data_IF_219366699413
#
_entry.id   IF_219366699413
#
_cell.length_a   1.000
_cell.length_b   1.000
_cell.length_c   1.000
_cell.angle_alpha   90.00
_cell.angle_beta   90.00
_cell.angle_gamma   90.00
#
_symmetry.space_group_name_H-M   'P 1'
#
loop_
_entity.id
_entity.type
_entity.pdbx_description
1 polymer ?
#
# COMPACT_ATOMS: atom_id res chain seq x y z
N UNK A 1 58.62 7.59 -56.81
CA UNK A 1 57.20 7.38 -57.47
C UNK A 1 56.77 7.07 -55.38
N UNK A 2 56.59 8.03 -55.20
CA UNK A 2 55.77 7.92 -53.61
C UNK A 2 54.20 7.88 -53.95
N UNK A 3 53.85 6.68 -53.76
CA UNK A 3 52.14 6.90 -53.33
C UNK A 3 52.00 7.62 -51.72
N UNK A 4 51.50 8.40 -51.98
CA UNK A 4 50.50 8.52 -50.30
C UNK A 4 49.50 8.46 -50.49
N UNK A 5 48.60 7.88 -49.65
CA UNK A 5 47.98 7.14 -48.67
C UNK A 5 47.24 7.98 -47.54
N UNK A 6 46.33 8.57 -47.97
CA UNK A 6 45.57 9.53 -47.16
C UNK A 6 44.40 8.36 -46.46
N UNK A 7 44.66 8.67 -45.42
CA UNK A 7 43.98 7.91 -44.00
C UNK A 7 42.89 8.96 -43.76
N UNK A 8 41.54 8.51 -43.77
CA UNK A 8 39.98 9.57 -43.40
C UNK A 8 39.71 8.65 -42.26
N UNK A 9 40.24 9.49 -41.38
CA UNK A 9 39.67 8.93 -39.68
C UNK A 9 38.22 9.38 -39.56
N UNK A 10 37.42 8.98 -40.13
CA UNK A 10 35.75 8.85 -39.99
C UNK A 10 35.84 9.11 -38.14
N UNK A 11 35.47 10.50 -37.93
CA UNK A 11 35.54 10.48 -36.44
C UNK A 11 33.72 9.69 -36.50
N UNK A 12 33.04 8.96 -36.00
CA UNK A 12 32.07 8.79 -35.26
C UNK A 12 31.50 9.37 -33.94
N UNK A 13 31.08 10.40 -34.24
CA UNK A 13 30.65 11.17 -33.13
C UNK A 13 29.46 10.01 -32.62
N UNK A 14 29.73 9.33 -31.70
CA UNK A 14 28.10 8.50 -31.50
C UNK A 14 27.49 8.97 -30.07
N UNK A 15 26.56 10.23 -30.78
CA UNK A 15 25.43 11.04 -29.78
C UNK A 15 25.24 9.66 -29.04
N UNK A 16 25.59 9.52 -27.68
CA UNK A 16 24.62 9.21 -27.15
C UNK A 16 23.17 9.82 -26.39
N UNK A 17 22.01 9.67 -26.95
CA UNK A 17 21.13 9.73 -26.35
C UNK A 17 21.21 9.47 -24.97
N UNK A 18 21.35 10.24 -23.90
CA UNK A 18 20.90 9.59 -22.50
C UNK A 18 18.95 10.19 -22.88
N UNK A 19 18.54 9.21 -23.33
CA UNK A 19 17.25 8.47 -22.99
C UNK A 19 16.97 9.66 -20.96
N UNK A 20 17.02 10.58 -20.76
CA UNK A 20 16.60 10.43 -19.23
C UNK A 20 15.10 9.40 -19.15
N UNK A 21 15.28 8.77 -18.44
CA UNK A 21 14.31 7.99 -18.46
C UNK A 21 13.19 8.70 -16.96
N UNK A 22 12.28 9.83 -17.78
CA UNK A 22 11.75 10.37 -16.52
C UNK A 22 10.58 9.20 -16.73
N UNK A 23 10.16 9.07 -15.29
CA UNK A 23 9.87 8.08 -14.56
C UNK A 23 8.57 8.07 -15.29
N UNK A 24 7.83 6.89 -15.95
CA UNK A 24 6.75 6.89 -17.38
C UNK A 24 5.66 7.13 -16.19
N UNK A 25 4.81 8.56 -16.65
CA UNK A 25 3.35 8.80 -16.09
C UNK A 25 2.75 7.21 -15.67
N UNK A 26 2.85 6.38 -15.27
CA UNK A 26 1.79 4.36 -15.51
C UNK A 26 1.35 5.09 -15.40
N UNK A 27 -0.12 6.11 -15.08
CA UNK A 27 -1.54 6.10 -14.78
C UNK A 27 -1.39 6.70 -15.91
N UNK A 28 -2.50 6.69 -16.98
CA UNK A 28 -3.13 7.23 -18.15
C UNK A 28 -3.87 8.82 -17.79
N UNK A 29 -3.14 9.78 -18.54
CA UNK A 29 -4.05 11.04 -18.32
C UNK A 29 -4.90 11.75 -19.44
N UNK A 30 -5.94 12.28 -18.98
CA UNK A 30 -6.86 12.94 -19.57
C UNK A 30 -7.24 14.36 -18.92
N UNK A 31 -7.91 14.86 -20.56
CA UNK A 31 -8.53 16.04 -19.53
C UNK A 31 -9.66 16.39 -18.76
N UNK A 32 -10.29 16.63 -17.56
CA UNK A 32 -11.42 16.60 -16.93
C UNK A 32 -12.93 16.43 -17.80
N UNK A 33 -12.98 17.07 -19.23
CA UNK A 33 -13.77 17.14 -19.73
C UNK A 33 -14.12 15.55 -20.60
N UNK A 34 -13.00 15.33 -21.29
CA UNK A 34 -13.44 14.25 -21.94
C UNK A 34 -13.40 12.60 -20.90
N UNK A 35 -13.68 12.98 -19.41
CA UNK A 35 -13.83 12.20 -18.81
C UNK A 35 -15.30 12.56 -17.99
N UNK A 36 -16.17 13.83 -19.02
CA UNK A 36 -17.27 14.05 -18.15
C UNK A 36 -17.67 14.86 -16.80
N UNK A 37 -16.60 15.39 -16.41
CA UNK A 37 -16.36 16.80 -15.52
C UNK A 37 -15.54 17.97 -16.14
N UNK A 38 -16.24 18.88 -15.27
CA UNK A 38 -16.04 20.09 -15.66
C UNK A 38 -14.93 20.40 -14.81
N UNK A 39 -14.06 20.82 -15.60
CA UNK A 39 -12.49 21.64 -15.09
C UNK A 39 -12.59 22.74 -14.07
N UNK A 40 -13.39 23.73 -14.59
CA UNK A 40 -14.15 24.35 -13.32
C UNK A 40 -14.52 24.24 -11.97
N UNK A 41 -15.43 22.68 -12.08
CA UNK A 41 -15.63 22.37 -10.71
C UNK A 41 -14.48 21.24 -10.44
N UNK A 42 -13.56 21.04 -10.73
CA UNK A 42 -11.73 20.44 -10.18
C UNK A 42 -11.42 21.27 -9.81
N UNK A 43 -11.44 22.93 -9.95
CA UNK A 43 -10.60 23.82 -9.52
C UNK A 43 -11.16 24.27 -7.99
N UNK A 44 -12.67 24.86 -8.37
CA UNK A 44 -13.06 24.78 -7.08
C UNK A 44 -13.30 23.90 -6.28
N UNK A 45 -13.09 22.91 -6.60
CA UNK A 45 -12.56 22.02 -5.32
C UNK A 45 -11.58 22.03 -4.70
N UNK A 46 -10.46 22.28 -5.87
CA UNK A 46 -9.23 22.37 -4.94
C UNK A 46 -8.82 23.97 -4.59
N UNK A 47 -9.48 24.67 -4.78
CA UNK A 47 -9.88 26.18 -4.35
C UNK A 47 -10.55 25.54 -2.48
N UNK A 48 -11.25 25.04 -2.45
CA UNK A 48 -11.84 25.20 -1.59
C UNK A 48 -11.25 23.71 -0.56
N UNK A 49 -10.34 22.73 -1.06
CA UNK A 49 -9.16 22.21 0.15
C UNK A 49 -7.85 23.34 0.30
N UNK A 50 -7.44 24.44 -0.23
CA UNK A 50 -7.08 24.78 -0.04
C UNK A 50 -7.24 26.46 0.93
N UNK A 51 -8.07 26.22 1.02
CA UNK A 51 -8.86 27.60 1.82
C UNK A 51 -9.00 27.22 3.18
N UNK A 52 -9.29 25.28 3.59
CA UNK A 52 -9.71 24.74 4.43
C UNK A 52 -8.50 24.75 5.44
N UNK A 53 -8.71 25.51 6.35
CA UNK A 53 -7.04 26.08 7.50
C UNK A 53 -7.20 24.66 8.12
N UNK A 54 -8.23 24.18 8.50
CA UNK A 54 -8.31 22.87 9.53
C UNK A 54 -7.64 21.64 8.69
N UNK A 55 -7.07 21.88 7.48
CA UNK A 55 -6.03 20.44 6.53
C UNK A 55 -5.16 20.85 6.44
N UNK A 56 -3.92 20.41 6.49
CA UNK A 56 -2.48 20.60 5.55
C UNK A 56 -2.63 19.58 4.42
N UNK A 57 -3.42 19.74 3.18
CA UNK A 57 -2.94 18.86 1.59
C UNK A 57 -1.65 19.11 1.48
N UNK A 58 -1.45 18.06 1.35
CA UNK A 58 0.48 17.92 0.69
C UNK A 58 0.18 17.48 -0.80
N UNK A 59 -0.92 16.58 -1.46
CA UNK A 59 -1.31 16.33 -2.41
C UNK A 59 -2.64 16.23 -2.96
N UNK A 60 -3.01 16.22 -4.26
CA UNK A 60 -4.24 15.71 -4.21
C UNK A 60 -4.63 15.27 -5.98
N UNK A 61 -4.84 14.24 -6.05
CA UNK A 61 -5.07 13.60 -7.51
C UNK A 61 -6.21 13.42 -7.67
N UNK A 62 -6.77 13.52 -8.44
CA UNK A 62 -8.20 12.99 -9.03
C UNK A 62 -8.46 12.20 -10.11
N UNK A 63 -8.73 11.17 -9.84
CA UNK A 63 -8.74 10.23 -11.35
C UNK A 63 -10.11 9.99 -11.54
N UNK A 64 -10.60 9.20 -12.63
CA UNK A 64 -11.75 8.92 -13.34
C UNK A 64 -11.81 8.18 -14.42
N UNK A 65 -12.31 7.06 -14.77
CA UNK A 65 -12.32 6.23 -15.51
C UNK A 65 -10.78 5.39 -15.90
N UNK A 66 -10.14 5.45 -14.73
CA UNK A 66 -8.34 4.82 -14.69
C UNK A 66 -7.61 5.76 -15.12
N UNK A 67 -8.02 7.10 -15.40
CA UNK A 67 -7.20 8.18 -15.83
C UNK A 67 -7.33 9.73 -14.99
N UNK A 68 -5.97 10.27 -14.58
CA UNK A 68 -5.32 10.91 -13.86
C UNK A 68 -5.99 12.34 -14.61
N UNK A 69 -7.04 13.11 -14.02
CA UNK A 69 -8.16 13.86 -14.60
C UNK A 69 -7.20 15.69 -14.38
N UNK A 70 -6.93 15.48 -12.42
CA UNK A 70 -6.47 17.03 -12.06
C UNK A 70 -5.44 16.44 -11.19
N UNK A 71 -4.22 16.94 -10.95
CA UNK A 71 -3.18 16.52 -9.75
C UNK A 71 -2.52 18.17 -9.17
N UNK A 72 -2.41 17.93 -7.83
CA UNK A 72 -2.10 19.38 -6.89
C UNK A 72 -0.99 19.35 -6.28
N UNK A 73 -0.07 20.30 -6.19
CA UNK A 73 1.02 19.98 -4.95
C UNK A 73 1.38 21.14 -4.67
N UNK A 74 0.48 21.98 -3.41
CA UNK A 74 0.47 22.79 -2.66
C UNK A 74 2.31 23.27 -2.31
N UNK A 75 2.63 24.46 -2.11
CA UNK A 75 3.83 24.57 -1.40
C UNK A 75 3.66 24.50 0.04
N UNK A 76 4.73 23.85 0.87
CA UNK A 76 6.36 23.62 -0.10
C UNK A 76 6.00 21.78 -0.70
N UNK A 77 5.04 21.40 -0.38
CA UNK A 77 4.62 20.10 -0.78
C UNK A 77 5.23 20.01 -2.75
N UNK A 78 5.50 18.65 -2.96
CA UNK A 78 5.96 18.63 -4.43
C UNK A 78 5.50 16.74 -4.77
N UNK A 79 5.42 16.79 -6.23
CA UNK A 79 4.86 15.65 -6.63
C UNK A 79 6.35 14.22 -6.06
N UNK A 80 7.71 14.67 -5.93
CA UNK A 80 8.45 13.43 -5.51
C UNK A 80 8.96 13.17 -4.17
N UNK A 81 8.37 14.21 -3.57
CA UNK A 81 8.38 13.69 -1.82
C UNK A 81 7.64 12.53 -1.65
N UNK A 82 8.37 12.29 -0.19
CA UNK A 82 8.13 10.71 -0.02
C UNK A 82 7.03 11.52 1.48
N UNK A 83 6.15 10.66 1.67
CA UNK A 83 4.58 10.85 2.89
C UNK A 83 4.78 9.47 3.12
N UNK A 84 4.61 9.35 4.43
CA UNK A 84 4.04 8.26 5.63
C UNK A 84 2.55 7.77 5.30
N UNK A 85 2.56 6.79 4.60
CA UNK A 85 1.10 6.03 4.45
C UNK A 85 -0.04 5.66 5.44
N UNK A 86 0.56 5.73 6.21
CA UNK A 86 -0.38 5.65 7.61
C UNK A 86 -1.80 4.45 7.05
N UNK A 87 -2.70 4.41 7.88
CA UNK A 87 -3.49 3.25 7.25
C UNK A 87 -3.67 2.78 5.58
N UNK A 88 -3.42 3.82 4.87
CA UNK A 88 -2.90 3.01 3.52
C UNK A 88 -2.12 1.52 3.37
N UNK A 89 -1.02 1.93 4.10
CA UNK A 89 -0.49 0.43 3.96
C UNK A 89 -1.27 -0.36 4.18
N UNK A 90 -2.66 -0.91 4.88
CA UNK A 90 -3.28 -1.73 4.85
C UNK A 90 -3.85 -2.55 3.93
N UNK A 91 -3.98 -1.59 2.71
CA UNK A 91 -4.15 -1.90 1.10
C UNK A 91 -3.22 -3.02 1.05
N UNK A 92 -1.71 -2.48 0.80
CA UNK A 92 -1.06 -3.34 0.49
C UNK A 92 -0.71 -5.16 1.57
N UNK A 93 -0.70 -4.61 2.64
CA UNK A 93 -0.94 -5.84 3.48
C UNK A 93 -2.13 -6.81 2.44
N UNK A 94 -3.59 -6.17 2.62
CA UNK A 94 -4.37 -6.59 2.09
C UNK A 94 -4.67 -7.58 0.73
N UNK A 95 -3.85 -6.79 0.10
CA UNK A 95 -3.50 -7.49 -1.39
C UNK A 95 -1.93 -8.05 -1.53
N UNK A 96 -1.41 -8.07 -0.69
CA UNK A 96 -0.12 -9.56 -0.02
C UNK A 96 -1.55 -10.77 0.46
N UNK A 97 -2.43 -10.81 1.50
CA UNK A 97 -2.69 -11.76 1.72
C UNK A 97 -3.90 -12.27 0.15
N UNK A 98 -4.50 -11.28 -0.28
CA UNK A 98 -4.80 -11.82 -1.63
C UNK A 98 -3.68 -12.48 -3.00
N UNK A 99 -2.76 -12.23 -2.71
CA UNK A 99 -1.74 -13.30 -3.33
C UNK A 99 -1.43 -14.32 -2.72
N UNK A 100 -1.23 -14.45 -1.71
CA UNK A 100 -1.01 -15.84 -0.46
C UNK A 100 -2.29 -16.37 -0.95
N UNK A 101 -3.77 -16.41 -1.13
CA UNK A 101 -4.54 -17.05 -1.29
C UNK A 101 -4.32 -17.46 -2.86
N UNK A 102 -4.14 -16.25 -3.69
CA UNK A 102 -4.47 -17.05 -5.19
C UNK A 102 -2.82 -18.32 -5.24
N UNK A 103 -2.11 -18.15 -4.48
CA UNK A 103 -1.02 -19.22 -4.19
C UNK A 103 -1.37 -20.47 -3.97
N UNK A 104 -2.84 -20.64 -3.06
CA UNK A 104 -3.03 -21.54 -1.95
C UNK A 104 -2.35 -21.69 -1.05
N UNK A 105 -1.70 -20.79 -0.12
CA UNK A 105 -0.99 -20.71 0.70
C UNK A 105 -1.55 -20.17 2.12
N UNK A 106 -2.76 -19.65 1.94
CA UNK A 106 -3.54 -18.97 2.82
C UNK A 106 -5.44 -19.09 2.15
N UNK A 107 -6.17 -19.58 3.03
CA UNK A 107 -7.47 -19.05 3.08
C UNK A 107 -7.90 -18.15 3.56
N UNK A 108 -9.27 -17.88 3.33
CA UNK A 108 -10.11 -16.41 4.42
C UNK A 108 -10.79 -17.87 5.57
N UNK A 109 -11.10 -18.66 4.88
CA UNK A 109 -11.75 -19.72 6.32
C UNK A 109 -10.61 -19.93 7.20
N UNK A 110 -9.26 -19.96 6.92
CA UNK A 110 -8.18 -20.72 7.84
C UNK A 110 -7.94 -19.56 9.40
N UNK A 111 -8.36 -20.14 10.53
CA UNK A 111 -8.16 -19.49 11.57
C UNK A 111 -6.62 -19.44 11.79
N UNK A 112 -6.51 -18.10 12.58
CA UNK A 112 -5.19 -17.46 12.94
C UNK A 112 -4.11 -18.57 13.13
N UNK A 113 -4.61 -18.87 14.27
CA UNK A 113 -3.55 -20.32 15.18
C UNK A 113 -2.88 -21.13 14.03
N UNK A 114 -3.34 -21.65 12.61
CA UNK A 114 -2.49 -22.13 11.92
C UNK A 114 -1.40 -21.38 11.62
N UNK A 115 -1.52 -20.46 11.38
CA UNK A 115 0.05 -19.55 11.33
C UNK A 115 0.55 -18.70 12.20
N UNK A 116 0.10 -18.73 13.32
CA UNK A 116 0.60 -18.24 14.69
C UNK A 116 0.50 -18.69 16.01
N UNK A 117 1.70 -18.80 16.90
CA UNK A 117 1.51 -19.22 18.09
C UNK A 117 0.58 -18.54 18.92
N UNK A 118 -0.58 -19.24 19.27
CA UNK A 118 -1.42 -19.01 20.31
C UNK A 118 -1.45 -19.12 21.86
N UNK A 119 -1.45 -18.03 22.41
CA UNK A 119 -1.32 -18.11 23.99
C UNK A 119 -2.54 -18.91 24.60
N UNK A 120 -1.38 -19.55 25.60
CA UNK A 120 -2.49 -20.92 26.47
C UNK A 120 -3.95 -19.79 27.17
N UNK A 121 -3.28 -18.69 27.44
CA UNK A 121 -4.54 -17.90 27.96
C UNK A 121 -5.76 -17.75 26.87
N UNK A 122 -5.44 -17.73 25.49
CA UNK A 122 -6.64 -17.75 24.46
C UNK A 122 -7.67 -17.86 24.53
N UNK A 123 -8.96 -17.49 24.46
CA UNK A 123 -10.20 -17.86 24.98
C UNK A 123 -10.60 -18.48 23.31
N UNK A 124 -11.98 -19.57 23.36
CA UNK A 124 -12.42 -20.00 22.41
C UNK A 124 -12.89 -19.29 21.27
N UNK A 125 -13.35 -18.07 21.67
CA UNK A 125 -13.47 -16.90 20.57
C UNK A 125 -11.88 -16.87 19.75
N UNK A 126 -11.02 -15.97 20.29
CA UNK A 126 -9.79 -15.81 19.55
C UNK A 126 -9.24 -16.75 19.10
N UNK A 127 -9.23 -18.57 19.55
CA UNK A 127 -8.93 -18.95 18.26
C UNK A 127 -9.77 -19.89 17.41
N UNK A 128 -10.98 -18.95 17.28
CA UNK A 128 -11.63 -19.21 16.29
C UNK A 128 -11.80 -17.65 15.22
N UNK A 129 -11.00 -16.79 15.25
CA UNK A 129 -10.66 -15.56 14.60
C UNK A 129 -10.18 -16.40 13.10
N UNK A 130 -10.63 -15.94 12.07
CA UNK A 130 -10.15 -15.93 10.84
C UNK A 130 -9.42 -15.29 9.92
N UNK A 131 -8.42 -15.91 8.98
CA UNK A 131 -8.12 -13.98 8.04
C UNK A 131 -9.23 -13.59 7.47
N UNK A 132 -10.36 -14.27 6.87
CA UNK A 132 -11.20 -12.99 6.82
C UNK A 132 -11.98 -12.35 7.81
N UNK A 133 -12.04 -12.65 9.26
CA UNK A 133 -12.75 -11.77 10.17
C UNK A 133 -11.46 -10.75 10.53
N UNK A 134 -10.25 -10.62 10.06
CA UNK A 134 -8.84 -9.76 10.69
C UNK A 134 -9.13 -8.79 8.96
N UNK A 135 -9.25 -9.43 8.16
CA UNK A 135 -9.51 -8.79 6.42
C UNK A 135 -10.86 -7.64 7.00
N UNK A 136 -11.60 -7.82 7.80
CA UNK A 136 -13.19 -7.29 7.92
C UNK A 136 -13.08 -6.36 9.08
N UNK A 137 -12.33 -6.04 9.56
CA UNK A 137 -11.63 -5.72 10.97
C UNK A 137 -13.06 -6.31 11.80
N UNK A 138 -13.27 -7.69 11.84
CA UNK A 138 -14.49 -8.34 12.86
C UNK A 138 -13.98 -9.11 13.83
N UNK A 139 -12.97 -9.21 14.46
CA UNK A 139 -11.99 -10.29 15.11
C UNK A 139 -13.03 -10.43 16.95
N UNK A 140 -13.88 -9.47 17.13
CA UNK A 140 -14.11 -9.56 18.64
C UNK A 140 -13.41 -9.21 19.48
N UNK A 141 -12.50 -8.72 19.63
CA UNK A 141 -11.20 -8.37 19.88
C UNK A 141 -11.86 -6.42 20.75
N UNK A 142 -11.57 -5.82 21.82
CA UNK A 142 -11.86 -4.57 21.98
C UNK A 142 -10.58 -3.53 21.53
N UNK A 143 -11.12 -2.70 21.38
CA UNK A 143 -9.77 -2.00 20.70
C UNK A 143 -9.29 -1.11 22.19
N UNK A 144 -7.68 -1.36 21.93
CA UNK A 144 -6.87 -0.48 22.86
C UNK A 144 -5.85 0.13 22.19
N UNK A 145 -5.92 1.41 22.24
CA UNK A 145 -5.17 2.50 21.23
C UNK A 145 -3.56 2.83 22.36
N UNK A 146 -3.40 2.14 23.54
CA UNK A 146 -2.89 2.29 24.44
C UNK A 146 -1.62 1.02 24.18
N UNK A 147 -2.14 -0.58 24.00
CA UNK A 147 -1.74 -1.35 23.71
C UNK A 147 -0.07 -1.34 22.93
N UNK A 148 -0.22 -0.49 21.88
CA UNK A 148 0.88 0.16 21.00
C UNK A 148 1.92 0.96 21.58
N UNK A 149 1.64 1.67 22.69
CA UNK A 149 2.30 2.66 22.90
C UNK A 149 3.54 1.65 24.46
N UNK A 150 2.79 0.73 25.03
CA UNK A 150 3.27 -0.05 26.47
C UNK A 150 3.19 -1.53 26.41
N UNK A 151 3.57 -1.73 24.51
CA UNK A 151 3.51 -3.33 24.43
C UNK A 151 4.54 -3.69 23.41
N UNK A 152 5.73 -4.39 23.73
CA UNK A 152 6.66 -4.99 23.12
C UNK A 152 5.71 -6.21 22.50
N UNK A 153 5.47 -7.30 22.64
CA UNK A 153 4.84 -8.56 22.24
C UNK A 153 3.40 -8.17 21.82
N UNK A 154 3.05 -7.53 21.07
CA UNK A 154 1.57 -6.91 20.45
C UNK A 154 0.88 -8.06 20.04
N UNK A 155 1.51 -9.40 19.35
CA UNK A 155 0.41 -10.47 19.21
C UNK A 155 -0.08 -11.36 20.43
N UNK A 156 1.03 -11.70 21.82
CA UNK A 156 0.53 -11.81 22.74
C UNK A 156 -0.20 -11.15 23.94
N UNK A 157 -0.24 -10.08 23.52
CA UNK A 157 -1.20 -8.97 24.27
C UNK A 157 -2.22 -8.86 23.36
N UNK A 158 -2.16 -8.62 22.58
CA UNK A 158 -3.66 -9.29 21.47
C UNK A 158 -4.99 -9.93 21.58
N UNK A 159 -3.67 -11.20 21.52
CA UNK A 159 -4.85 -12.43 21.81
C UNK A 159 -4.67 -12.76 23.24
N UNK A 160 -4.37 -12.24 24.49
CA UNK A 160 -4.76 -12.81 25.80
C UNK A 160 -5.94 -12.19 26.48
N UNK A 161 -6.33 -11.13 25.06
CA UNK A 161 -7.26 -10.32 25.97
C UNK A 161 -8.93 -11.33 25.83
N UNK A 162 -9.51 -10.80 26.96
CA UNK A 162 -11.22 -10.90 26.57
C UNK A 162 -11.57 -10.34 25.49
N UNK A 163 -12.32 -11.39 24.37
CA UNK A 163 -13.13 -11.06 23.11
C UNK A 163 -14.71 -10.40 24.11
N UNK A 164 -15.05 -9.42 23.84
CA UNK A 164 -16.45 -8.38 23.54
C UNK A 164 -17.81 -9.11 22.72
N UNK A 165 -17.00 -10.07 21.48
CA UNK A 165 -18.01 -10.55 20.60
C UNK A 165 -17.55 -12.08 20.07
N UNK A 166 -18.35 -12.77 19.10
CA UNK A 166 -17.84 -13.42 18.61
C UNK A 166 -16.59 -12.96 17.20
N UNK A 167 -15.88 -13.86 16.43
CA UNK A 167 -15.93 -13.10 15.62
C UNK A 167 -16.74 -13.72 14.44
N UNK A 168 -16.46 -12.36 13.33
CA UNK A 168 -17.58 -11.92 12.28
C UNK A 168 -18.86 -11.59 12.46
N UNK A 169 -18.95 -11.19 13.95
CA UNK A 169 -20.37 -10.30 14.20
C UNK A 169 -20.15 -8.88 14.62
N UNK A 170 -19.21 -8.13 14.80
CA UNK A 170 -19.07 -6.79 15.63
C UNK A 170 -17.92 -6.33 14.77
N UNK A 171 -18.02 -5.06 13.77
CA UNK A 171 -16.97 -4.52 13.43
C UNK A 171 -16.38 -3.45 14.09
N UNK A 172 -14.69 -3.20 14.17
CA UNK A 172 -14.14 -2.35 15.04
C UNK A 172 -12.63 -1.94 14.23
N UNK A 173 -12.46 -0.84 14.15
CA UNK A 173 -11.22 -0.86 13.36
C UNK A 173 -10.13 -0.36 14.48
N UNK A 174 -9.55 -1.93 13.93
CA UNK A 174 -7.79 -2.16 14.65
C UNK A 174 -7.00 -2.31 13.47
N UNK A 175 -5.66 -1.63 13.86
CA UNK A 175 -4.46 -1.63 13.02
C UNK A 175 -3.53 -3.10 13.44
N UNK A 176 -4.15 -3.53 14.82
CA UNK A 176 -3.38 -4.43 14.93
C UNK A 176 -4.23 -5.80 14.49
N UNK A 177 -4.57 -5.72 13.72
CA UNK A 177 -5.60 -6.97 12.60
C UNK A 177 -4.38 -7.43 11.48
N UNK A 178 -4.18 -6.12 11.50
CA UNK A 178 -3.38 -5.70 9.98
C UNK A 178 -2.39 -6.20 10.20
N UNK A 179 -1.07 -5.76 11.66
CA UNK A 179 -0.11 -6.01 11.61
C UNK A 179 -0.36 -8.06 12.04
N UNK A 180 -1.32 -8.48 12.41
CA UNK A 180 -1.38 -9.98 12.27
C UNK A 180 -1.46 -10.61 10.98
N UNK A 181 -2.34 -9.86 10.01
CA UNK A 181 -2.42 -10.28 9.04
C UNK A 181 -1.28 -10.48 8.29
N UNK A 182 0.44 -9.61 8.12
CA UNK A 182 1.73 -9.58 8.18
C UNK A 182 2.29 -10.58 8.42
N UNK A 183 2.24 -10.64 9.75
CA UNK A 183 2.62 -11.89 10.21
C UNK A 183 2.36 -13.19 10.21
N UNK A 184 0.78 -13.21 9.33
CA UNK A 184 0.36 -14.61 8.84
C UNK A 184 1.02 -14.22 7.29
N UNK A 185 1.16 -13.43 6.26
CA UNK A 185 1.77 -13.49 5.20
C UNK A 185 3.09 -14.13 5.36
N UNK A 186 4.19 -13.63 6.51
CA UNK A 186 4.97 -13.81 6.79
C UNK A 186 5.61 -15.47 7.24
N UNK A 187 4.84 -15.73 8.15
CA UNK A 187 4.67 -17.31 8.04
C UNK A 187 4.36 -18.39 7.23
N UNK A 188 3.16 -17.87 6.14
CA UNK A 188 2.56 -18.72 5.14
C UNK A 188 3.85 -18.16 3.86
N UNK A 189 4.93 -17.13 3.51
CA UNK A 189 5.77 -17.21 2.54
C UNK A 189 7.41 -17.66 2.56
N UNK A 190 7.25 -17.12 4.51
CA UNK A 190 9.01 -17.13 4.46
C UNK A 190 9.64 -16.12 4.81
N UNK A 191 8.89 -15.04 3.67
CA UNK A 191 9.55 -13.49 3.27
C UNK A 191 8.76 -12.66 4.49
N UNK A 192 9.20 -11.56 4.76
CA UNK A 192 8.92 -10.06 5.03
C UNK A 192 7.79 -9.95 4.29
N UNK A 193 6.99 -9.12 4.55
CA UNK A 193 5.78 -8.38 4.11
C UNK A 193 6.68 -7.59 2.78
N UNK A 194 7.05 -6.68 3.19
CA UNK A 194 7.89 -5.78 2.07
C UNK A 194 8.75 -7.22 1.37
N UNK A 195 9.39 -7.78 1.10
CA UNK A 195 10.03 -8.26 0.47
C UNK A 195 9.32 -9.35 -0.75
N UNK A 196 8.19 -9.64 -0.18
CA UNK A 196 7.61 -10.14 -0.92
C UNK A 196 6.59 -9.69 -1.62
N UNK A 197 6.16 -8.30 -1.12
CA UNK A 197 5.68 -7.37 -2.07
C UNK A 197 6.67 -6.78 -3.29
N UNK A 198 7.64 -6.35 -2.60
CA UNK A 198 8.66 -5.99 -3.40
C UNK A 198 8.87 -6.84 -4.63
N UNK A 199 8.99 -7.87 -4.70
CA UNK A 199 9.19 -8.45 -5.97
C UNK A 199 7.54 -8.50 -6.64
N UNK A 200 6.78 -8.96 -5.63
CA UNK A 200 5.21 -9.05 -6.56
C UNK A 200 4.46 -8.26 -6.91
N UNK A 201 4.54 -7.07 -6.17
CA UNK A 201 3.48 -5.87 -6.36
C UNK A 201 4.68 -4.68 -7.03
N UNK A 202 5.83 -4.40 -5.92
CA UNK A 202 6.27 -2.63 -6.38
C UNK A 202 6.88 -2.96 -7.68
N UNK A 203 8.09 -3.79 -8.14
CA UNK A 203 8.41 -3.74 -8.97
C UNK A 203 7.71 -3.86 -10.34
N UNK A 204 6.86 -4.82 -10.33
CA UNK A 204 5.74 -4.74 -11.32
C UNK A 204 5.30 -3.30 -11.57
N UNK A 205 5.07 -2.66 -10.77
CA UNK A 205 4.36 -1.15 -10.90
C UNK A 205 5.40 -0.63 -10.81
N UNK A 206 6.47 -0.19 -11.32
CA UNK A 206 7.54 0.74 -11.08
C UNK A 206 7.63 1.58 -10.12
N UNK A 207 7.68 0.80 -9.06
CA UNK A 207 7.36 1.71 -7.64
C UNK A 207 9.21 1.01 -7.01
N UNK A 208 9.82 2.34 -6.45
CA UNK A 208 11.10 1.92 -5.75
C UNK A 208 11.10 2.87 -4.89
#
# INVERSE_FOLDING_TARGET
>A
MARHIIIYIALLVGSAFFNASHAQDLLPRSTPEAQGISSAHIQEFMDTLMRDTRTEVHSCIVMRHGHVIAEMYPQPWRKDYRHTMYSVSKTFTSVAVGMCIQDSLITLGDTIGKYIFMPVSASRNVRAITVRDLLTMQSGIPVDTKMRIHETEWLKAYLSKKPTASPGTRWAYDSIMSYILSAIVQKATGQTLMDFLQERLFHPLGIT
#
